data_IF_650850032147
#
_entry.id   IF_650850032147
#
_cell.length_a   1.000
_cell.length_b   1.000
_cell.length_c   1.000
_cell.angle_alpha   90.00
_cell.angle_beta   90.00
_cell.angle_gamma   90.00
#
_symmetry.space_group_name_H-M   'P 1'
#
loop_
_entity.id
_entity.type
_entity.pdbx_description
1 polymer ?
#
# COMPACT_ATOMS: atom_id res chain seq x y z
N UNK A 1 -5.61 11.60 2.15
CA UNK A 1 -5.29 11.00 1.47
C UNK A 1 -5.38 11.24 -0.04
N UNK A 2 -4.80 11.64 -0.93
CA UNK A 2 -5.43 11.77 -2.16
C UNK A 2 -4.98 10.65 -3.05
N UNK A 3 -5.82 10.21 -3.98
CA UNK A 3 -5.79 9.13 -4.64
C UNK A 3 -5.54 9.19 -6.37
N UNK A 4 -4.78 9.04 -6.89
CA UNK A 4 -4.36 8.83 -8.20
C UNK A 4 -4.74 7.62 -9.13
N UNK A 5 -4.90 8.09 -10.12
CA UNK A 5 -5.27 6.58 -11.30
C UNK A 5 -4.17 7.16 -12.66
N UNK A 6 -4.00 5.48 -13.19
CA UNK A 6 -3.21 5.56 -14.36
C UNK A 6 -3.89 4.36 -15.10
N UNK A 7 -4.23 4.44 -15.83
CA UNK A 7 -4.41 3.22 -16.95
C UNK A 7 -3.80 2.61 -18.23
N UNK A 8 -2.98 1.20 -18.20
CA UNK A 8 -2.04 1.50 -19.17
C UNK A 8 -2.54 0.34 -20.08
N UNK A 9 -2.71 0.60 -21.41
CA UNK A 9 -3.06 -0.59 -22.21
C UNK A 9 -4.75 -0.95 -22.22
N UNK A 10 -5.22 0.11 -21.05
CA UNK A 10 -6.84 -0.38 -21.21
C UNK A 10 -7.48 0.83 -20.69
N UNK A 11 -9.38 0.70 -20.89
CA UNK A 11 -9.75 1.28 -20.51
C UNK A 11 -10.48 1.42 -19.10
N UNK A 12 -10.60 2.27 -18.14
CA UNK A 12 -11.40 1.65 -16.99
C UNK A 12 -12.66 2.24 -16.23
N UNK A 13 -13.55 1.48 -16.55
CA UNK A 13 -14.69 2.05 -16.33
C UNK A 13 -15.01 3.17 -15.11
N UNK A 14 -16.05 4.30 -14.94
CA UNK A 14 -15.92 4.81 -13.68
C UNK A 14 -16.32 4.45 -12.58
N UNK A 15 -17.09 3.08 -12.70
CA UNK A 15 -17.70 2.51 -11.58
C UNK A 15 -16.40 1.49 -10.70
N UNK A 16 -15.41 1.39 -11.22
CA UNK A 16 -14.02 0.30 -11.06
C UNK A 16 -13.48 1.77 -10.40
N UNK A 17 -12.84 2.97 -11.38
CA UNK A 17 -13.07 4.00 -10.34
C UNK A 17 -13.03 3.96 -8.87
N UNK A 18 -14.52 4.70 -9.18
CA UNK A 18 -14.92 4.60 -7.57
C UNK A 18 -14.78 3.98 -6.67
N UNK A 19 -14.94 2.63 -6.71
CA UNK A 19 -14.65 1.44 -5.69
C UNK A 19 -13.37 1.55 -5.74
N UNK A 20 -12.28 1.61 -6.56
CA UNK A 20 -10.87 1.63 -6.36
C UNK A 20 -10.60 2.96 -5.29
N UNK A 21 -11.21 4.24 -5.23
CA UNK A 21 -10.90 5.42 -4.33
C UNK A 21 -11.68 4.92 -3.09
N UNK A 22 -12.86 4.54 -3.14
CA UNK A 22 -13.34 3.67 -1.86
C UNK A 22 -12.35 2.90 -1.16
N UNK A 23 -12.06 1.83 -1.76
CA UNK A 23 -11.33 0.58 -1.00
C UNK A 23 -10.04 1.31 -0.50
N UNK A 24 -9.13 1.90 -1.57
CA UNK A 24 -8.09 2.32 -1.15
C UNK A 24 -8.13 3.81 -0.23
N UNK A 25 -8.60 4.25 -0.71
CA UNK A 25 -9.45 5.53 0.52
C UNK A 25 -9.32 5.01 2.03
N UNK A 26 -9.72 4.18 1.65
CA UNK A 26 -10.05 3.68 3.46
C UNK A 26 -9.09 2.56 4.36
N UNK A 27 -7.47 2.44 3.12
CA UNK A 27 -6.39 2.14 3.80
C UNK A 27 -5.85 3.47 4.24
N UNK A 28 -6.04 4.70 4.35
CA UNK A 28 -5.39 5.60 5.23
C UNK A 28 -5.66 5.14 6.49
N UNK A 29 -6.93 4.90 7.08
CA UNK A 29 -7.61 4.81 8.41
C UNK A 29 -6.31 3.34 9.45
N UNK A 30 -5.25 2.44 8.37
CA UNK A 30 -4.38 1.97 9.16
C UNK A 30 -2.88 2.69 9.33
N UNK A 31 -2.72 3.84 8.70
CA UNK A 31 -1.42 4.80 8.90
C UNK A 31 -1.60 6.21 8.85
N UNK A 32 -1.96 6.74 9.86
CA UNK A 32 -2.32 8.73 9.25
C UNK A 32 -1.08 8.88 8.64
N UNK A 33 -0.06 8.75 8.51
CA UNK A 33 1.54 9.30 7.83
C UNK A 33 1.22 9.13 6.21
N UNK A 34 -0.04 8.32 5.44
CA UNK A 34 -0.06 8.35 4.24
C UNK A 34 -0.41 9.44 3.59
N UNK A 35 0.31 9.55 2.39
CA UNK A 35 0.05 11.05 2.16
C UNK A 35 -0.56 11.17 0.64
N UNK A 36 0.27 10.11 0.00
CA UNK A 36 -0.82 9.61 -1.26
C UNK A 36 -1.13 7.77 -1.79
N UNK A 37 -1.62 7.81 -2.61
CA UNK A 37 -1.75 6.69 -3.27
C UNK A 37 -1.90 6.58 -4.58
N UNK A 38 -1.33 5.58 -5.30
CA UNK A 38 -1.36 5.47 -6.84
C UNK A 38 -2.14 4.10 -6.75
N UNK A 39 -2.71 4.41 -8.02
CA UNK A 39 -3.31 3.12 -8.73
C UNK A 39 -3.40 2.88 -10.03
N UNK A 40 -2.83 1.83 -10.65
CA UNK A 40 -2.15 1.48 -11.54
C UNK A 40 -2.88 0.28 -12.45
N UNK A 41 -4.25 0.22 -12.91
CA UNK A 41 -4.55 -0.39 -14.41
C UNK A 41 -4.30 -0.58 -14.97
N UNK A 42 -3.73 -2.10 -15.35
CA UNK A 42 -3.15 -2.41 -16.65
C UNK A 42 -3.40 -3.51 -16.94
N UNK A 43 -4.10 -4.24 -18.72
CA UNK A 43 -4.75 -4.90 -18.98
C UNK A 43 -3.35 -5.74 -19.92
N UNK A 44 -3.14 -6.87 -20.16
CA UNK A 44 -1.92 -7.81 -20.97
C UNK A 44 -2.89 -8.49 -21.28
N UNK A 45 -2.99 -8.74 -22.38
CA UNK A 45 -4.07 -9.88 -23.47
C UNK A 45 -5.55 -10.20 -22.81
N UNK A 46 -5.26 -10.99 -21.75
CA UNK A 46 -6.47 -11.42 -20.80
C UNK A 46 -6.61 -10.78 -19.31
N UNK A 47 -5.42 -10.34 -19.36
CA UNK A 47 -4.73 -10.48 -17.51
C UNK A 47 -5.20 -9.28 -17.18
N UNK A 48 -6.47 -8.73 -16.30
CA UNK A 48 -6.13 -7.81 -15.75
C UNK A 48 -5.36 -7.52 -14.39
N UNK A 49 -4.67 -6.57 -14.20
CA UNK A 49 -3.92 -6.00 -12.80
C UNK A 49 -3.62 -5.09 -12.73
N UNK A 50 -3.57 -5.10 -11.36
CA UNK A 50 -4.10 -3.57 -10.26
C UNK A 50 -2.87 -3.64 -9.51
N UNK A 51 -2.04 -2.16 -9.92
CA UNK A 51 -1.05 -2.18 -8.43
C UNK A 51 -1.21 -1.16 -8.10
N UNK A 52 -1.01 -0.96 -6.61
CA UNK A 52 -0.94 0.41 -5.53
C UNK A 52 -0.01 0.56 -5.19
N UNK A 53 0.17 1.82 -5.33
CA UNK A 53 1.62 2.42 -4.67
C UNK A 53 0.93 3.22 -3.73
N UNK A 54 1.22 2.97 -1.88
CA UNK A 54 1.01 3.65 -0.99
C UNK A 54 2.20 4.79 -0.52
N UNK A 55 2.52 5.92 -0.13
CA UNK A 55 3.51 6.90 -0.14
C UNK A 55 3.04 6.83 0.95
N UNK A 56 4.29 6.91 2.26
CA UNK A 56 4.06 7.08 3.73
C UNK A 56 5.43 8.09 3.86
N UNK A 57 4.55 9.20 4.87
CA UNK A 57 5.38 10.01 5.09
C UNK A 57 6.71 9.95 6.01
N UNK A 58 8.18 9.90 6.05
CA UNK A 58 9.02 8.55 6.97
C UNK A 58 9.85 7.81 6.98
N UNK A 59 8.88 7.07 6.01
CA UNK A 59 8.58 5.38 5.57
C UNK A 59 9.28 5.13 4.33
N UNK A 60 9.60 3.73 3.56
CA UNK A 60 9.73 3.29 2.21
C UNK A 60 7.89 2.88 2.01
N UNK A 61 7.63 3.57 0.57
CA UNK A 61 6.46 3.21 0.15
C UNK A 61 6.11 1.94 -0.23
N UNK A 62 4.64 1.56 0.24
CA UNK A 62 4.24 0.16 0.27
C UNK A 62 3.54 -0.30 -1.42
N UNK A 63 3.84 -0.98 -1.83
CA UNK A 63 4.00 -1.43 -3.24
C UNK A 63 3.46 -2.90 -3.01
N UNK A 64 2.48 -2.59 -4.19
CA UNK A 64 1.41 -4.18 -4.04
C UNK A 64 0.89 -4.45 -5.45
N UNK A 65 0.80 -5.95 -6.12
CA UNK A 65 0.29 -6.14 -7.11
C UNK A 65 -0.57 -7.10 -6.91
N UNK A 66 -1.89 -6.76 -7.75
CA UNK A 66 -2.19 -8.70 -8.00
C UNK A 66 -2.76 -8.14 -9.48
N UNK A 67 -3.40 -9.61 -10.13
CA UNK A 67 -3.74 -10.29 -11.21
C UNK A 67 -5.11 -11.06 -11.51
N UNK A 68 -5.99 -10.55 -12.09
CA UNK A 68 -6.92 -11.40 -12.09
C UNK A 68 -7.85 -11.78 -13.33
N UNK A 69 -8.71 -12.51 -14.18
CA UNK A 69 -9.13 -12.14 -15.09
C UNK A 69 -9.88 -11.04 -15.61
N UNK A 70 -10.73 -10.27 -14.29
CA UNK A 70 -11.12 -9.29 -13.99
C UNK A 70 -10.43 -7.85 -13.03
N UNK A 71 -10.93 -6.70 -13.57
CA UNK A 71 -10.40 -5.88 -12.79
C UNK A 71 -11.27 -6.14 -11.06
N UNK A 72 -12.42 -5.79 -10.94
CA UNK A 72 -12.90 -6.05 -9.78
C UNK A 72 -12.24 -7.12 -8.69
N UNK A 73 -11.99 -8.39 -9.01
CA UNK A 73 -11.61 -9.37 -8.57
C UNK A 73 -9.86 -8.75 -8.29
N UNK A 74 -9.15 -8.21 -9.29
CA UNK A 74 -7.76 -7.87 -9.31
C UNK A 74 -7.62 -6.84 -7.75
N UNK A 75 -8.60 -5.88 -8.34
CA UNK A 75 -8.50 -4.52 -7.11
C UNK A 75 -8.63 -5.46 -5.64
N UNK A 76 -9.57 -6.02 -5.40
CA UNK A 76 -9.77 -6.56 -3.88
C UNK A 76 -9.02 -7.22 -3.92
N UNK A 77 -8.21 -7.99 -4.57
CA UNK A 77 -6.75 -8.71 -3.91
C UNK A 77 -5.73 -7.98 -3.33
N UNK A 78 -5.44 -6.65 -4.27
CA UNK A 78 -4.50 -5.88 -4.19
C UNK A 78 -4.53 -5.22 -3.18
N UNK A 79 -5.59 -4.55 -2.54
CA UNK A 79 -5.93 -4.16 -1.28
C UNK A 79 -6.10 -4.78 -0.08
N UNK A 80 -6.53 -6.14 -0.17
CA UNK A 80 -5.91 -7.15 0.64
C UNK A 80 -4.37 -7.05 1.12
N UNK A 81 -4.11 -7.51 0.19
CA UNK A 81 -2.58 -7.26 -0.10
C UNK A 81 -1.73 -6.24 0.43
N UNK A 82 -2.08 -5.26 0.36
CA UNK A 82 -1.77 -3.80 0.37
C UNK A 82 -1.85 -3.70 2.30
N UNK A 83 -3.14 -3.85 2.40
CA UNK A 83 -3.31 -4.18 3.58
C UNK A 83 -2.46 -4.85 4.62
N UNK A 84 -2.21 -5.86 3.90
CA UNK A 84 -1.59 -6.50 5.15
C UNK A 84 -0.01 -6.25 4.98
N UNK A 85 0.42 -5.51 3.72
CA UNK A 85 1.71 -5.00 3.58
C UNK A 85 2.04 -3.94 4.58
N UNK A 86 1.31 -3.06 4.83
CA UNK A 86 0.91 -1.73 5.54
C UNK A 86 0.74 -1.95 7.01
N UNK A 87 0.49 -3.12 7.48
CA UNK A 87 -0.03 -4.04 9.13
C UNK A 87 1.68 -4.11 9.13
N UNK A 88 2.20 -4.77 8.49
CA UNK A 88 3.75 -5.39 8.63
C UNK A 88 4.84 -4.52 8.39
N UNK A 89 4.37 -3.28 7.87
CA UNK A 89 5.64 -2.70 7.65
C UNK A 89 5.39 -1.67 9.04
N UNK A 90 4.31 -1.58 9.53
CA UNK A 90 4.00 -0.76 10.81
C UNK A 90 4.74 -1.16 12.12
N UNK A 91 4.26 -2.82 12.18
CA UNK A 91 5.01 -3.41 13.18
C UNK A 91 6.37 -3.70 13.08
N UNK A 92 7.22 -3.70 12.21
CA UNK A 92 8.53 -3.66 11.92
C UNK A 92 8.83 -2.28 12.40
N UNK A 93 7.96 -1.22 12.13
CA UNK A 93 8.80 0.02 12.42
C UNK A 93 8.55 0.53 13.92
N UNK A 94 7.51 -0.18 14.49
CA UNK A 94 7.52 -0.17 16.00
C UNK A 94 8.40 -0.88 16.89
N UNK A 95 9.10 -2.15 16.17
CA UNK A 95 10.14 -2.90 17.09
C UNK A 95 11.35 -2.42 16.67
N UNK A 96 11.74 -1.27 15.64
CA UNK A 96 13.08 -1.03 15.65
C UNK A 96 12.98 0.56 16.43
N UNK A 97 12.09 0.83 17.42
CA UNK A 97 11.73 1.78 18.39
C UNK A 97 11.85 1.75 19.45
N UNK A 98 12.07 0.09 20.03
CA UNK A 98 12.57 -0.82 21.70
C UNK A 98 14.35 -0.11 21.68
N UNK A 99 14.59 0.87 22.31
CA UNK A 99 15.74 1.47 23.14
C UNK A 99 16.90 0.13 23.11
N UNK A 100 17.54 0.21 21.89
CA UNK A 100 18.91 -0.75 22.56
C UNK A 100 19.34 -0.25 23.86
N UNK A 101 19.05 -0.45 25.15
CA UNK A 101 20.16 -0.04 26.12
C UNK A 101 21.43 -0.37 25.70
N UNK A 102 22.18 0.49 24.94
CA UNK A 102 23.29 0.54 24.63
C UNK A 102 23.88 0.75 26.80
N UNK A 103 24.76 -0.09 26.82
CA UNK A 103 26.43 0.65 27.70
C UNK A 103 25.84 0.99 29.13
N UNK A 104 25.97 0.34 30.14
CA UNK A 104 26.36 0.81 31.51
C UNK A 104 27.51 -0.17 31.41
N UNK A 105 28.86 1.41 31.18
CA UNK A 105 29.86 1.18 31.42
C UNK A 105 30.48 0.67 32.05
N UNK A 106 31.54 -0.23 32.22
CA UNK A 106 32.97 0.29 33.43
C UNK A 106 33.35 1.48 33.60
N UNK A 107 33.28 2.03 34.61
CA UNK A 107 34.82 1.16 35.84
C UNK A 107 34.43 1.98 36.90
N UNK A 108 35.32 2.05 37.59
CA UNK A 108 36.06 1.08 39.25
C UNK A 108 35.78 2.39 40.55
N UNK A 109 36.02 1.62 41.80
CA UNK A 109 36.99 1.90 42.84
C UNK A 109 37.08 1.00 43.97
#
# INVERSE_FOLDING_TARGET
MRVQFAARRCSVPDSIRERAEELVGALSRFDGRMSSADVVFEEDKRVQKVEVILHIDGASPVVASAEDGEFRVALDRVVDRAARMLRRARSRASDHKAPSVSSRGDLPE
#
